data_IF_499461815341
#
_entry.id   IF_499461815341
#
_cell.length_a   1.000
_cell.length_b   1.000
_cell.length_c   1.000
_cell.angle_alpha   90.00
_cell.angle_beta   90.00
_cell.angle_gamma   90.00
#
_symmetry.space_group_name_H-M   'P 1'
#
loop_
_entity.id
_entity.type
_entity.pdbx_description
1 polymer ?
#
# COMPACT_ATOMS: atom_id res chain seq x y z
N UNK A 1 -35.05 -1.78 36.20
CA UNK A 1 -34.26 -2.38 34.83
C UNK A 1 -33.65 -1.53 34.53
N UNK A 2 -34.18 -0.36 34.00
CA UNK A 2 -34.29 0.84 33.05
C UNK A 2 -32.53 1.52 33.60
N UNK A 3 -31.93 1.63 34.56
CA UNK A 3 -31.05 1.82 34.99
C UNK A 3 -29.95 0.57 34.70
N UNK A 4 -30.33 -0.07 34.54
CA UNK A 4 -29.18 -2.08 33.90
C UNK A 4 -29.20 -1.39 32.80
N UNK A 5 -29.85 -0.80 31.76
CA UNK A 5 -30.25 -0.97 30.50
C UNK A 5 -29.46 0.65 29.77
N UNK A 6 -29.35 2.00 30.72
CA UNK A 6 -28.84 2.70 30.21
C UNK A 6 -27.46 2.95 30.62
N UNK A 7 -26.82 2.20 31.37
CA UNK A 7 -25.18 1.81 31.75
C UNK A 7 -24.72 0.56 30.95
N UNK A 8 -25.12 -0.67 30.65
CA UNK A 8 -24.83 -1.67 29.95
C UNK A 8 -24.80 -1.22 28.47
N UNK A 9 -25.93 -0.43 27.46
CA UNK A 9 -25.71 -0.30 26.56
C UNK A 9 -24.57 0.46 25.93
N UNK A 10 -23.76 2.04 26.51
CA UNK A 10 -23.06 2.61 26.18
C UNK A 10 -21.81 2.30 26.35
N UNK A 11 -21.68 1.01 27.33
CA UNK A 11 -20.07 0.30 27.79
C UNK A 11 -20.23 -0.69 26.27
N UNK A 12 -21.15 -1.46 26.14
CA UNK A 12 -21.13 -2.74 25.11
C UNK A 12 -20.56 -1.90 23.94
N UNK A 13 -21.57 -0.77 23.47
CA UNK A 13 -21.10 0.22 21.97
C UNK A 13 -20.21 0.50 22.19
N UNK A 14 -19.51 1.43 23.18
CA UNK A 14 -18.22 2.24 22.94
C UNK A 14 -17.29 0.78 23.03
N UNK A 15 -17.45 -0.41 23.90
CA UNK A 15 -16.40 -1.93 23.28
C UNK A 15 -16.43 -2.22 22.10
N UNK A 16 -17.80 -2.55 21.40
CA UNK A 16 -17.89 -2.52 20.11
C UNK A 16 -16.79 -1.82 18.94
N UNK A 17 -17.33 -0.44 19.82
CA UNK A 17 -16.56 0.37 19.15
C UNK A 17 -15.11 0.78 18.91
N UNK A 18 -14.47 0.06 20.12
CA UNK A 18 -12.64 -0.07 20.56
C UNK A 18 -12.39 -1.37 19.58
N UNK A 19 -12.97 -1.74 19.73
CA UNK A 19 -12.43 -3.47 18.72
C UNK A 19 -13.02 -3.10 17.28
N UNK A 20 -13.99 -2.16 17.05
CA UNK A 20 -14.06 -2.16 15.27
C UNK A 20 -12.77 -1.25 14.94
N UNK A 21 -12.18 0.07 15.61
CA UNK A 21 -11.01 0.45 15.66
C UNK A 21 -9.86 -0.06 15.50
N UNK A 22 -9.97 -1.06 16.49
CA UNK A 22 -8.21 -1.50 16.60
C UNK A 22 -8.47 -2.66 15.22
N UNK A 23 -9.42 -3.11 15.06
CA UNK A 23 -9.52 -4.76 13.69
C UNK A 23 -9.56 -3.06 12.37
N UNK A 24 -10.17 -2.25 12.13
CA UNK A 24 -9.42 -1.62 11.30
C UNK A 24 -8.17 -0.90 11.19
N UNK A 25 -7.71 -0.60 12.17
CA UNK A 25 -6.25 -0.36 12.58
C UNK A 25 -5.15 -0.98 11.96
N UNK A 26 -5.68 -2.45 12.59
CA UNK A 26 -4.66 -3.93 12.17
C UNK A 26 -4.84 -4.28 10.69
N UNK A 27 -6.06 -3.97 10.16
CA UNK A 27 -5.84 -4.17 8.40
C UNK A 27 -5.08 -3.46 8.15
N UNK A 28 -5.07 -1.92 8.38
CA UNK A 28 -4.61 -0.88 7.47
C UNK A 28 -3.28 -1.18 7.92
N UNK A 29 -2.76 -1.59 8.79
CA UNK A 29 -1.17 -1.83 9.29
C UNK A 29 -0.40 -2.68 8.51
N UNK A 30 -1.32 -4.34 8.15
CA UNK A 30 -1.47 -5.28 7.63
C UNK A 30 -1.20 -4.65 6.09
N UNK A 31 -1.69 -4.13 5.43
CA UNK A 31 -1.48 -3.62 4.40
C UNK A 31 -0.75 -2.14 3.81
N UNK A 32 0.16 -1.87 4.39
CA UNK A 32 0.82 -0.90 4.35
C UNK A 32 2.59 -1.88 3.44
N UNK A 33 2.49 -2.71 3.30
CA UNK A 33 3.37 -3.79 2.50
C UNK A 33 2.93 -3.78 1.02
N UNK A 34 1.47 -3.73 1.25
CA UNK A 34 1.07 -4.10 -0.56
C UNK A 34 1.04 -2.41 -1.02
N UNK A 35 0.71 -1.40 -0.14
CA UNK A 35 0.60 -0.02 -1.08
C UNK A 35 2.19 0.18 -1.09
N UNK A 36 3.17 0.01 -0.38
CA UNK A 36 4.71 0.07 -0.44
C UNK A 36 4.92 -0.63 -1.71
N UNK A 37 4.41 -1.83 -2.16
CA UNK A 37 4.40 -2.90 -3.11
C UNK A 37 4.26 -2.36 -4.27
N UNK A 38 3.06 -1.67 -4.50
CA UNK A 38 1.94 -0.95 -5.65
C UNK A 38 2.86 0.38 -5.79
N UNK A 39 3.76 0.87 -4.63
CA UNK A 39 4.46 2.17 -5.16
C UNK A 39 5.72 2.20 -5.84
N UNK A 40 6.22 1.19 -5.36
CA UNK A 40 7.78 0.75 -5.83
C UNK A 40 7.15 0.36 -7.46
N UNK A 41 5.89 -0.69 -8.18
CA UNK A 41 5.85 -0.87 -9.34
C UNK A 41 5.23 0.99 -9.92
N UNK A 42 4.91 1.67 -9.59
CA UNK A 42 4.45 2.96 -10.12
C UNK A 42 6.22 3.67 -10.64
N UNK A 43 6.69 4.23 -9.81
CA UNK A 43 8.41 4.51 -9.76
C UNK A 43 9.47 3.80 -10.77
N UNK A 44 8.91 2.02 -11.08
CA UNK A 44 9.82 1.82 -11.66
C UNK A 44 8.87 1.72 -13.25
N UNK A 45 7.55 2.30 -13.36
CA UNK A 45 7.00 2.88 -14.61
C UNK A 45 7.89 3.80 -15.13
N UNK A 46 7.74 5.09 -14.23
CA UNK A 46 8.07 6.47 -14.06
C UNK A 46 9.43 6.44 -14.61
N UNK A 47 9.96 5.26 -14.03
CA UNK A 47 12.12 5.35 -14.45
C UNK A 47 11.98 4.87 -15.63
N UNK A 48 11.58 4.14 -16.12
CA UNK A 48 11.63 3.30 -17.64
C UNK A 48 11.14 4.72 -18.58
N UNK A 49 10.10 5.29 -18.23
CA UNK A 49 9.88 6.41 -19.20
C UNK A 49 10.31 7.71 -19.51
N UNK A 50 10.93 7.94 -18.07
CA UNK A 50 12.02 8.57 -18.12
C UNK A 50 13.97 8.23 -18.99
N UNK A 51 13.98 6.84 -19.02
CA UNK A 51 15.07 6.47 -19.72
C UNK A 51 14.96 5.95 -21.14
N UNK A 52 13.85 5.86 -21.37
CA UNK A 52 13.41 5.80 -22.88
C UNK A 52 14.05 6.99 -23.69
N UNK A 53 14.12 8.18 -23.29
CA UNK A 53 14.40 9.40 -23.35
C UNK A 53 16.00 9.62 -23.68
N UNK A 54 16.78 8.39 -23.03
CA UNK A 54 18.33 8.85 -22.75
C UNK A 54 18.60 8.44 -23.81
N UNK A 55 19.57 8.84 -23.95
CA UNK A 55 20.57 8.71 -25.40
C UNK A 55 21.36 7.40 -25.77
N UNK A 56 20.80 5.87 -24.47
CA UNK A 56 21.63 5.49 -23.81
C UNK A 56 20.96 3.92 -24.78
N UNK A 57 20.95 3.32 -25.36
CA UNK A 57 20.42 1.97 -26.59
C UNK A 57 20.13 1.03 -25.35
N UNK A 58 20.47 1.09 -24.04
CA UNK A 58 20.07 -0.28 -23.15
C UNK A 58 19.95 0.45 -21.64
N UNK A 59 18.93 -0.39 -21.09
CA UNK A 59 18.65 0.38 -19.90
C UNK A 59 18.66 -0.90 -18.96
N UNK A 60 18.34 -0.94 -17.28
CA UNK A 60 18.29 -1.60 -16.16
C UNK A 60 16.77 -1.14 -15.58
N UNK A 61 16.03 -2.46 -15.83
CA UNK A 61 14.74 -2.21 -14.90
C UNK A 61 15.29 -2.57 -14.01
N UNK A 62 14.73 -2.17 -12.68
CA UNK A 62 14.86 -3.07 -11.06
C UNK A 62 13.62 -2.97 -10.31
N UNK A 63 12.30 -4.02 -10.75
CA UNK A 63 11.39 -4.23 -9.82
C UNK A 63 10.72 -5.03 -9.50
N UNK A 64 10.64 -5.12 -8.12
CA UNK A 64 10.49 -6.30 -7.17
C UNK A 64 11.68 -7.31 -7.03
N UNK A 65 12.42 -6.57 -6.73
CA UNK A 65 13.90 -7.18 -6.14
C UNK A 65 14.61 -7.83 -7.12
N UNK A 66 13.73 -7.44 -8.69
CA UNK A 66 14.38 -8.35 -10.31
C UNK A 66 15.09 -7.53 -10.46
N UNK A 67 16.63 -7.40 -11.12
CA UNK A 67 17.50 -6.37 -12.29
C UNK A 67 17.11 -7.37 -13.79
N UNK A 68 16.51 -6.57 -14.40
CA UNK A 68 16.32 -7.10 -16.06
C UNK A 68 17.39 -6.08 -16.88
N UNK A 69 18.30 -6.30 -17.81
CA UNK A 69 18.31 -5.66 -18.95
C UNK A 69 17.60 -5.69 -19.65
N UNK A 70 17.43 -4.80 -20.45
CA UNK A 70 16.67 -4.08 -21.83
C UNK A 70 17.22 -3.60 -22.80
N UNK A 71 16.68 -3.74 -24.14
CA UNK A 71 17.62 -2.77 -25.44
C UNK A 71 16.31 -1.78 -25.11
N UNK A 72 16.99 -0.66 -25.09
CA UNK A 72 15.70 0.78 -25.26
C UNK A 72 15.89 0.47 -26.70
N UNK A 73 14.80 0.71 -27.61
CA UNK A 73 14.58 1.14 -28.78
C UNK A 73 14.03 2.51 -28.56
N UNK A 74 14.84 3.36 -29.28
CA UNK A 74 14.75 5.09 -29.75
C UNK A 74 13.68 5.17 -30.46
N UNK A 75 12.76 5.84 -30.06
CA UNK A 75 11.48 6.62 -30.81
C UNK A 75 11.93 7.53 -31.06
#
# INVERSE_FOLDING_TARGET
METLKSVVLPVVTAAALLIAALSLAFIAFSLAPVAHWANNQNICVEQEITKSKAPISWGVRKCNGRSKVYQVQPT
#
